data_IF_871423445820
#
_entry.id   IF_871423445820
#
_cell.length_a   1.000
_cell.length_b   1.000
_cell.length_c   1.000
_cell.angle_alpha   90.00
_cell.angle_beta   90.00
_cell.angle_gamma   90.00
#
_symmetry.space_group_name_H-M   'P 1'
#
loop_
_entity.id
_entity.type
_entity.pdbx_description
1 polymer ?
#
# COMPACT_ATOMS: atom_id res chain seq x y z
N UNK A 1 -6.81 22.89 -24.43
CA UNK A 1 -5.45 22.57 -23.26
C UNK A 1 -5.94 22.42 -21.95
N UNK A 2 -6.69 21.31 -21.51
CA UNK A 2 -7.37 21.19 -20.25
C UNK A 2 -6.79 21.09 -19.11
N UNK A 3 -6.37 22.17 -18.18
CA UNK A 3 -5.31 22.02 -17.38
C UNK A 3 -5.51 20.93 -16.28
N UNK A 4 -5.08 19.61 -15.85
CA UNK A 4 -5.32 18.74 -15.29
C UNK A 4 -5.26 19.11 -13.59
N UNK A 5 -5.98 20.07 -12.93
CA UNK A 5 -6.01 20.50 -11.47
C UNK A 5 -6.27 19.22 -10.30
N UNK A 6 -5.02 18.30 -10.51
CA UNK A 6 -4.52 17.24 -9.22
C UNK A 6 -5.07 18.22 -8.11
N UNK A 7 -5.79 18.13 -7.39
CA UNK A 7 -6.61 18.36 -6.15
C UNK A 7 -4.96 17.65 -5.18
N UNK A 8 -4.78 19.34 -3.70
CA UNK A 8 -3.51 18.74 -2.97
C UNK A 8 -3.72 17.54 -2.27
N UNK A 9 -5.30 17.02 -2.03
CA UNK A 9 -5.96 15.91 -1.13
C UNK A 9 -5.50 14.66 -2.09
N UNK A 10 -5.09 14.52 -3.44
CA UNK A 10 -5.02 13.24 -4.10
C UNK A 10 -3.60 13.32 -3.53
N UNK A 11 -2.94 14.62 -3.52
CA UNK A 11 -1.20 14.42 -3.00
C UNK A 11 -1.11 13.51 -1.80
N UNK A 12 -1.88 13.84 -0.98
CA UNK A 12 -2.04 13.78 0.68
C UNK A 12 -2.08 12.33 0.75
N UNK A 13 -2.88 11.53 -0.51
CA UNK A 13 -3.43 10.12 -0.42
C UNK A 13 -2.25 9.67 -1.22
N UNK A 14 -1.68 10.13 -2.25
CA UNK A 14 -0.55 9.71 -2.74
C UNK A 14 0.84 9.47 -2.41
N UNK A 15 0.93 10.34 -1.03
CA UNK A 15 1.88 10.56 0.01
C UNK A 15 1.89 9.44 1.24
N UNK A 16 0.65 9.44 1.53
CA UNK A 16 -0.06 8.29 2.85
C UNK A 16 0.27 6.81 1.99
N UNK A 17 -0.52 7.02 0.85
CA UNK A 17 -0.15 6.19 0.12
C UNK A 17 0.72 5.97 -0.79
N UNK A 18 2.01 6.35 -0.38
CA UNK A 18 3.36 6.77 -0.97
C UNK A 18 4.04 5.50 -0.80
N UNK A 19 3.21 4.12 0.08
CA UNK A 19 3.76 2.59 -0.07
C UNK A 19 2.92 2.41 -1.49
N UNK A 20 2.39 2.48 -2.25
CA UNK A 20 1.37 1.61 -3.33
C UNK A 20 2.22 1.62 -4.50
N UNK A 21 3.21 3.09 -4.94
CA UNK A 21 3.91 2.70 -5.73
C UNK A 21 5.02 2.52 -5.52
N UNK A 22 5.44 1.25 -5.83
CA UNK A 22 7.30 0.66 -4.59
C UNK A 22 8.23 2.01 -5.23
N UNK A 23 9.06 1.47 -4.57
CA UNK A 23 10.28 2.68 -4.69
C UNK A 23 10.62 3.71 -5.11
N UNK A 24 10.36 3.94 -6.29
CA UNK A 24 10.81 4.51 -7.57
C UNK A 24 10.28 5.91 -8.18
N UNK A 25 9.12 6.51 -7.38
CA UNK A 25 8.08 7.68 -7.30
C UNK A 25 9.10 8.80 -6.53
N UNK A 26 10.25 8.07 -5.80
CA UNK A 26 10.87 9.45 -5.63
C UNK A 26 11.74 10.27 -6.21
N UNK A 27 11.87 9.63 -7.59
CA UNK A 27 12.62 10.25 -8.09
C UNK A 27 12.04 11.15 -9.45
N UNK A 28 10.79 11.42 -9.27
CA UNK A 28 9.90 12.67 -10.26
C UNK A 28 9.28 13.21 -9.79
N UNK A 29 9.27 13.36 -8.42
CA UNK A 29 8.84 14.87 -7.35
C UNK A 29 9.84 15.68 -7.06
N UNK A 30 10.28 16.85 -7.54
CA UNK A 30 11.17 18.08 -7.07
C UNK A 30 11.52 18.15 -5.77
N UNK A 31 12.85 18.12 -5.00
CA UNK A 31 12.98 18.40 -4.14
C UNK A 31 11.80 19.45 -3.08
N UNK A 32 11.86 20.45 -3.61
CA UNK A 32 10.75 21.92 -3.26
C UNK A 32 9.83 21.48 -2.81
N UNK A 33 9.12 20.43 -3.59
CA UNK A 33 7.49 19.87 -4.01
C UNK A 33 7.48 19.03 -2.45
N UNK A 34 8.47 18.18 -2.71
CA UNK A 34 8.63 17.51 -1.26
C UNK A 34 8.90 18.52 -0.01
N UNK A 35 9.46 19.21 0.54
CA UNK A 35 9.47 20.14 1.70
C UNK A 35 8.41 20.88 1.76
N UNK A 36 7.51 21.25 1.07
CA UNK A 36 6.35 21.76 0.63
C UNK A 36 5.21 21.09 1.48
N UNK A 37 5.36 20.14 0.80
CA UNK A 37 4.24 18.53 1.59
C UNK A 37 4.51 18.37 2.69
N UNK A 38 5.23 17.85 2.85
CA UNK A 38 6.05 17.71 4.33
C UNK A 38 5.80 18.84 5.84
N UNK A 39 5.69 19.85 4.98
CA UNK A 39 5.32 21.39 6.26
C UNK A 39 3.81 21.03 6.19
N UNK A 40 2.42 20.40 5.90
CA UNK A 40 1.45 20.57 6.02
C UNK A 40 0.70 19.11 6.11
N UNK A 41 2.00 18.15 6.56
CA UNK A 41 1.43 17.31 7.66
C UNK A 41 1.97 17.19 8.81
N UNK A 42 1.09 16.85 9.80
CA UNK A 42 1.48 17.06 11.33
C UNK A 42 2.42 16.45 11.52
N UNK A 43 4.08 16.99 12.31
CA UNK A 43 4.94 16.02 12.37
C UNK A 43 4.90 14.74 12.99
N UNK A 44 3.85 14.79 14.44
CA UNK A 44 3.62 13.14 15.31
C UNK A 44 3.36 12.45 13.61
N UNK A 45 2.43 12.42 12.44
CA UNK A 45 2.06 12.01 11.86
C UNK A 45 3.10 11.64 10.84
N UNK A 46 4.34 12.44 10.43
CA UNK A 46 5.42 11.93 9.73
C UNK A 46 5.89 11.42 10.68
N UNK A 47 6.67 11.41 12.10
CA UNK A 47 7.00 10.33 12.71
C UNK A 47 6.56 9.13 12.81
N UNK A 48 4.99 9.19 12.80
CA UNK A 48 4.73 7.90 12.81
C UNK A 48 5.26 7.14 11.31
N UNK A 49 4.69 7.36 10.20
CA UNK A 49 5.02 7.11 9.27
C UNK A 49 6.90 6.63 8.61
N UNK A 50 7.29 7.43 9.32
CA UNK A 50 8.63 7.37 9.70
C UNK A 50 9.51 6.54 10.45
N UNK A 51 8.21 6.39 11.71
CA UNK A 51 8.74 5.01 12.72
C UNK A 51 8.97 3.89 12.26
N UNK A 52 8.03 3.66 10.95
CA UNK A 52 8.49 2.51 10.16
C UNK A 52 9.85 1.73 9.47
N UNK A 53 10.71 2.50 10.13
CA UNK A 53 12.02 2.12 9.40
C UNK A 53 12.58 2.67 10.86
N UNK A 54 13.59 1.31 11.27
CA UNK A 54 13.86 1.07 12.70
C UNK A 54 13.76 0.88 13.93
N UNK A 55 12.91 -0.14 14.15
CA UNK A 55 13.87 -0.31 15.87
C UNK A 55 13.28 -2.45 15.56
N UNK A 56 13.69 -3.17 15.79
CA UNK A 56 13.50 -4.20 16.37
C UNK A 56 13.13 -4.38 17.65
N UNK A 57 12.22 -4.15 18.02
CA UNK A 57 11.50 -4.10 19.26
C UNK A 57 11.96 -5.24 19.86
N UNK A 58 12.62 -5.71 20.73
CA UNK A 58 12.24 -7.21 21.58
C UNK A 58 10.90 -6.86 22.64
N UNK A 59 10.44 -8.90 22.44
CA UNK A 59 9.37 -8.75 23.10
C UNK A 59 8.95 -8.45 24.66
N UNK A 60 8.13 -7.64 24.71
CA UNK A 60 7.52 -7.62 26.46
C UNK A 60 7.41 -8.16 27.09
N UNK A 61 8.10 -8.63 28.23
CA UNK A 61 8.40 -9.39 29.14
C UNK A 61 6.94 -8.98 29.67
N UNK A 62 6.33 -10.29 29.95
CA UNK A 62 5.00 -11.11 30.40
C UNK A 62 4.78 -10.38 31.66
N UNK A 63 4.09 -9.61 32.14
CA UNK A 63 3.29 -9.82 33.57
C UNK A 63 1.85 -10.12 33.60
N UNK A 64 1.50 -10.82 34.21
CA UNK A 64 0.37 -11.55 34.72
C UNK A 64 -1.31 -11.05 33.73
N UNK A 65 -1.77 -12.22 33.14
CA UNK A 65 -2.43 -12.42 31.96
C UNK A 65 -3.97 -13.20 33.41
N UNK A 66 -4.06 -11.55 33.84
CA UNK A 66 -5.20 -11.72 34.64
C UNK A 66 -6.75 -11.87 33.87
N UNK A 67 -6.88 -12.79 32.70
CA UNK A 67 -8.13 -12.78 31.88
C UNK A 67 -9.41 -11.97 32.31
N UNK A 68 -9.78 -10.82 31.62
CA UNK A 68 -10.83 -10.00 32.00
C UNK A 68 -11.58 -10.61 30.98
N UNK A 69 -12.81 -11.36 31.55
CA UNK A 69 -13.91 -11.49 30.66
C UNK A 69 -14.11 -10.32 29.69
N UNK A 70 -14.28 -10.34 28.10
CA UNK A 70 -14.52 -9.49 27.36
C UNK A 70 -15.97 -8.92 27.32
N UNK A 71 -16.02 -8.01 28.11
CA UNK A 71 -17.36 -7.18 28.23
C UNK A 71 -17.99 -7.65 26.34
N UNK A 72 -19.54 -7.69 26.81
CA UNK A 72 -20.51 -7.94 24.86
C UNK A 72 -20.13 -6.58 24.31
N UNK A 73 -19.64 -6.84 23.49
CA UNK A 73 -18.91 -5.76 22.41
C UNK A 73 -20.59 -4.86 21.98
N UNK A 74 -20.83 -3.81 21.95
CA UNK A 74 -21.62 -2.48 22.07
C UNK A 74 -22.48 -2.91 20.32
N UNK A 75 -23.21 -2.78 19.70
CA UNK A 75 -23.90 -2.86 18.56
C UNK A 75 -24.23 -1.53 18.17
N UNK A 76 -23.73 -0.56 17.43
CA UNK A 76 -24.40 0.79 16.73
C UNK A 76 -25.21 0.09 15.42
N UNK A 77 -26.39 0.92 15.25
CA UNK A 77 -26.89 1.38 14.16
C UNK A 77 -25.84 2.53 13.27
N UNK A 78 -26.47 2.66 12.22
CA UNK A 78 -25.92 3.86 11.22
C UNK A 78 -26.50 5.18 11.62
N UNK A 79 -27.30 4.99 12.20
CA UNK A 79 -28.72 5.94 12.18
C UNK A 79 -27.90 6.76 13.77
N UNK A 80 -27.65 5.94 14.53
CA UNK A 80 -27.19 6.13 16.20
C UNK A 80 -25.65 6.42 15.89
N UNK A 81 -24.79 6.14 14.98
CA UNK A 81 -23.59 6.66 14.73
C UNK A 81 -23.46 8.10 14.33
N UNK A 82 -24.32 8.48 13.33
CA UNK A 82 -24.61 9.62 12.70
C UNK A 82 -25.16 10.72 13.38
N UNK A 83 -26.31 10.31 14.42
CA UNK A 83 -26.66 11.74 15.49
C UNK A 83 -25.69 11.60 16.73
N UNK A 84 -25.30 10.56 17.45
CA UNK A 84 -25.00 10.68 18.19
C UNK A 84 -23.33 10.61 18.74
N UNK A 85 -22.70 10.57 17.74
CA UNK A 85 -20.92 9.83 17.92
C UNK A 85 -20.40 10.56 16.82
N UNK A 86 -20.34 12.47 16.44
CA UNK A 86 -19.54 13.28 15.30
C UNK A 86 -18.93 13.70 16.18
N UNK A 87 -19.04 14.17 17.47
CA UNK A 87 -17.92 15.09 18.12
C UNK A 87 -18.48 16.32 18.34
N UNK A 88 -19.18 17.09 18.02
CA UNK A 88 -20.14 18.00 17.54
C UNK A 88 -20.41 18.67 19.02
N UNK A 89 -21.06 19.61 19.51
CA UNK A 89 -21.60 20.45 21.15
C UNK A 89 -22.54 18.91 20.88
N UNK A 90 -22.53 18.57 22.72
CA UNK A 90 -23.67 17.54 22.51
C UNK A 90 -23.61 16.47 22.65
N UNK A 91 -22.95 15.67 21.72
CA UNK A 91 -22.10 14.57 21.11
C UNK A 91 -22.00 13.81 22.14
N UNK A 92 -22.63 12.13 21.99
CA UNK A 92 -21.77 11.24 23.30
C UNK A 92 -20.36 10.49 22.87
N UNK A 93 -19.74 11.12 21.92
CA UNK A 93 -18.52 10.91 21.65
C UNK A 93 -18.13 11.43 20.49
N UNK A 94 -16.64 10.93 19.66
CA UNK A 94 -16.35 10.76 18.41
C UNK A 94 -16.26 9.54 18.26
N UNK A 95 -16.54 9.23 17.03
CA UNK A 95 -16.71 7.87 17.10
C UNK A 95 -16.34 7.58 15.26
N UNK A 96 -15.74 6.27 14.71
CA UNK A 96 -15.61 6.29 13.02
C UNK A 96 -16.07 4.94 13.32
N UNK A 97 -16.32 3.79 12.18
CA UNK A 97 -15.89 2.69 11.88
C UNK A 97 -15.07 2.77 10.45
N UNK A 98 -14.95 1.56 10.88
CA UNK A 98 -13.75 0.51 9.44
C UNK A 98 -14.07 -0.64 9.41
N UNK A 99 -13.93 -1.30 8.33
CA UNK A 99 -14.85 -2.76 8.22
C UNK A 99 -15.63 -3.08 9.29
N UNK A 100 -16.63 -2.01 9.45
CA UNK A 100 -17.74 -1.99 9.92
C UNK A 100 -17.50 -2.28 12.03
N UNK A 101 -15.87 -2.40 12.05
CA UNK A 101 -15.43 -2.04 13.21
C UNK A 101 -15.60 -0.35 13.87
N UNK A 102 -15.73 -0.35 15.27
CA UNK A 102 -16.48 1.32 15.73
C UNK A 102 -15.04 1.74 16.40
N UNK A 103 -14.35 2.75 16.19
CA UNK A 103 -13.32 3.38 17.14
C UNK A 103 -13.69 4.33 17.30
N UNK A 104 -13.03 4.72 18.66
CA UNK A 104 -13.84 6.03 19.36
C UNK A 104 -11.93 6.66 18.91
N UNK A 105 -12.52 7.50 18.44
CA UNK A 105 -11.33 8.38 17.54
C UNK A 105 -11.20 9.76 18.01
N UNK A 106 -11.37 10.09 19.85
CA UNK A 106 -11.50 11.20 20.55
C UNK A 106 -10.16 11.41 20.71
N UNK A 107 -9.15 11.00 20.57
CA UNK A 107 -7.51 10.92 20.85
C UNK A 107 -7.07 11.45 19.58
N UNK A 108 -8.31 11.79 17.98
CA UNK A 108 -7.92 12.24 17.40
C UNK A 108 -8.63 13.32 16.82
N UNK A 109 -9.25 13.97 18.00
CA UNK A 109 -9.85 15.19 17.30
C UNK A 109 -10.13 15.97 16.81
N UNK A 110 -8.60 16.51 16.33
CA UNK A 110 -8.16 17.46 15.86
C UNK A 110 -8.14 17.20 14.10
N UNK A 111 -8.33 16.23 14.03
CA UNK A 111 -8.46 15.38 12.72
C UNK A 111 -9.93 15.35 12.27
N UNK A 112 -10.64 14.38 13.68
CA UNK A 112 -12.04 14.04 12.95
C UNK A 112 -13.25 14.60 14.08
N UNK A 113 -12.90 15.66 14.65
CA UNK A 113 -13.56 16.04 15.48
C UNK A 113 -14.12 17.20 14.62
N UNK A 114 -15.41 18.91 15.17
CA UNK A 114 -16.10 19.48 13.88
C UNK A 114 -14.37 20.65 13.72
N UNK A 115 -14.17 20.97 12.30
CA UNK A 115 -13.39 21.98 11.72
C UNK A 115 -12.26 21.06 11.49
N UNK A 116 -12.15 19.86 11.74
CA UNK A 116 -10.86 18.89 11.55
C UNK A 116 -11.20 18.28 10.37
N UNK A 117 -10.22 18.21 9.00
CA UNK A 117 -9.75 17.62 7.58
C UNK A 117 -10.32 16.43 7.31
N UNK A 118 -10.38 15.71 8.39
CA UNK A 118 -10.83 14.33 8.25
C UNK A 118 -12.76 14.03 9.09
N UNK A 119 -13.33 15.18 9.42
CA UNK A 119 -14.54 15.46 10.26
C UNK A 119 -15.38 14.29 9.08
N UNK A 120 -15.60 14.60 7.83
CA UNK A 120 -16.60 13.88 6.88
C UNK A 120 -16.89 11.78 7.16
N UNK A 121 -15.51 11.84 8.02
CA UNK A 121 -15.51 10.20 8.22
C UNK A 121 -16.36 9.78 9.72
N UNK A 122 -16.19 10.98 10.66
CA UNK A 122 -16.87 11.49 12.24
C UNK A 122 -18.46 10.78 12.19
N UNK A 123 -18.75 9.54 12.88
CA UNK A 123 -20.58 9.11 12.91
C UNK A 123 -20.76 8.07 11.88
N UNK A 124 -19.88 7.77 10.82
CA UNK A 124 -20.11 6.69 9.93
C UNK A 124 -18.77 5.47 9.45
N UNK A 125 -19.16 4.87 8.84
CA UNK A 125 -18.66 3.55 8.09
C UNK A 125 -18.17 4.37 6.90
N UNK A 126 -16.83 4.80 6.60
CA UNK A 126 -16.18 5.03 5.58
C UNK A 126 -15.26 4.53 4.66
N UNK A 127 -15.22 3.10 5.25
CA UNK A 127 -14.23 1.98 4.99
C UNK A 127 -13.43 2.07 3.14
N UNK A 128 -14.46 2.43 2.48
CA UNK A 128 -14.27 2.87 1.18
C UNK A 128 -13.15 3.93 0.87
N UNK A 129 -14.10 4.57 1.11
CA UNK A 129 -12.76 6.23 0.69
C UNK A 129 -11.56 6.13 1.79
N UNK A 130 -11.54 5.66 2.37
CA UNK A 130 -9.98 5.38 3.26
C UNK A 130 -9.16 4.72 2.56
N UNK A 131 -9.25 4.11 1.10
CA UNK A 131 -8.49 3.14 0.40
C UNK A 131 -8.40 3.55 -0.69
N UNK A 132 -9.99 4.46 -1.42
CA UNK A 132 -9.73 4.50 -2.75
C UNK A 132 -9.78 6.28 -2.46
N UNK A 133 -9.58 7.08 -1.69
CA UNK A 133 -9.65 8.23 -1.66
C UNK A 133 -10.77 9.38 -2.17
N UNK A 134 -11.56 8.83 -2.40
CA UNK A 134 -13.08 9.16 -2.34
C UNK A 134 -13.61 9.79 -1.52
N UNK A 135 -13.81 10.99 -1.13
CA UNK A 135 -14.33 11.28 0.04
C UNK A 135 -15.90 12.57 0.06
N UNK A 136 -16.06 12.09 -1.26
CA UNK A 136 -17.84 12.18 -1.87
C UNK A 136 -18.62 11.14 -0.85
N UNK A 137 -19.88 11.52 -1.29
CA UNK A 137 -20.70 10.97 -0.31
C UNK A 137 -20.97 9.44 -1.11
N UNK A 138 -20.68 9.32 -1.94
CA UNK A 138 -20.73 8.40 -2.69
C UNK A 138 -19.30 7.36 -2.24
N UNK A 139 -18.22 7.87 -2.29
CA UNK A 139 -17.36 7.05 -1.66
C UNK A 139 -17.49 6.79 -0.31
N UNK A 140 -17.69 7.34 0.49
CA UNK A 140 -17.40 7.54 2.37
C UNK A 140 -19.03 6.54 2.85
N UNK A 141 -18.77 5.33 2.41
CA UNK A 141 -19.52 4.25 2.79
C UNK A 141 -18.38 2.90 2.70
N UNK A 142 -19.44 1.83 3.47
CA UNK A 142 -18.94 0.82 3.79
C UNK A 142 -18.83 -0.17 2.73
N UNK A 143 -19.76 0.32 1.35
CA UNK A 143 -19.59 -0.97 0.50
C UNK A 143 -18.22 -0.83 -0.54
N UNK A 144 -17.60 -1.87 -0.51
CA UNK A 144 -16.45 -2.06 -0.98
C UNK A 144 -16.21 -2.87 -2.44
N UNK A 145 -17.42 -3.40 -2.95
CA UNK A 145 -17.78 -4.13 -3.94
C UNK A 145 -17.11 -3.33 -5.30
N UNK A 146 -16.35 -3.95 -6.23
CA UNK A 146 -15.51 -3.54 -7.47
C UNK A 146 -14.81 -2.41 -7.09
N UNK A 147 -14.57 -2.35 -6.05
CA UNK A 147 -12.98 -1.50 -5.80
C UNK A 147 -11.50 -2.87 -6.28
N UNK A 148 -10.99 -1.73 -6.56
CA UNK A 148 -9.81 -2.90 -7.34
C UNK A 148 -9.00 -4.05 -6.45
N UNK A 149 -8.66 -5.01 -6.88
CA UNK A 149 -8.31 -5.92 -5.95
C UNK A 149 -6.52 -5.62 -5.56
N UNK A 150 -5.98 -4.84 -6.41
CA UNK A 150 -4.61 -3.92 -5.90
C UNK A 150 -4.87 -2.60 -4.74
N UNK A 151 -5.97 -2.93 -4.38
CA UNK A 151 -5.77 -1.83 -3.29
C UNK A 151 -5.84 -2.58 -2.02
N UNK A 152 -6.41 -3.54 -2.01
CA UNK A 152 -6.82 -4.47 -0.59
C UNK A 152 -5.57 -4.97 0.43
N UNK A 153 -4.21 -4.08 0.00
CA UNK A 153 -3.19 -4.03 1.08
C UNK A 153 -3.73 -2.87 1.77
N UNK A 154 -4.24 -2.02 1.73
CA UNK A 154 -4.23 -0.45 2.08
C UNK A 154 -5.23 -0.85 3.38
N UNK A 155 -6.11 -2.04 2.73
CA UNK A 155 -7.28 -1.88 4.12
C UNK A 155 -6.82 -2.64 5.15
N UNK A 156 -5.76 -3.97 5.13
CA UNK A 156 -5.11 -4.49 6.40
C UNK A 156 -4.27 -3.08 7.09
N UNK A 157 -3.46 -2.60 6.60
CA UNK A 157 -3.17 -1.19 6.92
C UNK A 157 -3.81 -0.52 7.94
N UNK A 158 -4.74 0.29 7.16
CA UNK A 158 -6.23 0.91 8.14
C UNK A 158 -6.36 0.02 8.74
N UNK A 159 -6.52 -1.02 8.91
CA UNK A 159 -7.35 -2.14 9.77
C UNK A 159 -6.39 -2.31 11.22
N UNK A 160 -4.56 -2.16 10.66
CA UNK A 160 -3.83 -2.41 11.73
C UNK A 160 -3.43 -1.42 12.64
N UNK A 161 -4.06 -0.01 11.60
CA UNK A 161 -3.68 1.47 12.44
C UNK A 161 -4.62 1.89 13.49
N UNK A 162 -6.07 1.46 13.32
CA UNK A 162 -7.23 1.76 13.94
C UNK A 162 -6.84 1.04 15.08
N UNK A 163 -6.95 -0.37 15.19
CA UNK A 163 -6.90 -1.19 16.03
C UNK A 163 -6.07 -0.95 16.94
N UNK A 164 -4.53 -0.30 16.20
CA UNK A 164 -3.31 -0.13 17.84
C UNK A 164 -3.62 1.52 18.37
N UNK A 165 -4.33 2.20 17.44
CA UNK A 165 -4.20 3.45 18.09
C UNK A 165 -4.99 3.85 18.77
N UNK A 166 -6.52 3.46 18.14
CA UNK A 166 -7.86 3.83 18.90
C UNK A 166 -8.31 3.01 19.50
N UNK A 167 -9.11 3.14 20.17
CA UNK A 167 -9.85 2.60 21.02
C UNK A 167 -11.15 1.73 20.03
N UNK A 168 -11.17 0.39 20.29
CA UNK A 168 -12.36 -0.08 19.52
C UNK A 168 -13.43 -0.33 20.60
N UNK A 169 -14.42 -0.19 20.56
CA UNK A 169 -16.13 0.11 21.39
C UNK A 169 -17.05 -0.59 21.00
N UNK A 170 -17.30 -1.13 19.52
CA UNK A 170 -18.13 -2.07 18.91
C UNK A 170 -18.03 -2.40 17.64
N UNK A 171 -18.93 -2.74 17.07
CA UNK A 171 -19.39 -2.67 15.69
C UNK A 171 -20.55 -2.12 15.58
N UNK A 172 -20.61 -1.50 14.03
CA UNK A 172 -22.04 -1.22 13.43
C UNK A 172 -22.73 -2.32 12.74
N UNK A 173 -23.51 -1.90 12.30
CA UNK A 173 -25.11 -2.99 11.34
C UNK A 173 -24.81 -2.26 10.61
N UNK A 174 -24.52 -3.08 9.29
CA UNK A 174 -24.27 -2.86 7.36
C UNK A 174 -23.55 -3.86 6.82
N UNK A 175 -22.73 -3.33 6.10
CA UNK A 175 -22.31 -4.38 4.81
C UNK A 175 -21.07 -5.62 5.34
N UNK A 176 -20.45 -5.80 6.82
CA UNK A 176 -19.80 -5.95 7.43
C UNK A 176 -19.85 -7.29 8.39
N UNK A 177 -21.32 -6.29 8.82
CA UNK A 177 -21.80 -6.86 10.31
C UNK A 177 -23.47 -7.09 10.60
N UNK A 178 -23.68 -8.08 11.08
CA UNK A 178 -25.76 -8.01 10.61
C UNK A 178 -25.76 -7.25 11.79
N UNK A 179 -27.30 -7.28 12.56
CA UNK A 179 -28.25 -6.53 13.82
C UNK A 179 -27.50 -7.59 14.97
N UNK A 180 -26.72 -8.67 14.99
CA UNK A 180 -26.58 -9.75 15.64
C UNK A 180 -25.07 -9.11 16.32
N UNK A 181 -24.64 -8.21 15.50
CA UNK A 181 -22.52 -8.22 15.43
C UNK A 181 -22.30 -9.51 15.24
N UNK A 182 -22.65 -9.90 13.82
CA UNK A 182 -21.87 -11.44 13.77
C UNK A 182 -21.62 -11.27 12.14
N UNK A 183 -20.35 -11.43 11.56
CA UNK A 183 -19.79 -11.12 10.38
C UNK A 183 -20.18 -12.25 9.35
N UNK A 184 -20.90 -10.89 8.41
CA UNK A 184 -21.54 -11.45 7.05
C UNK A 184 -20.53 -11.55 5.96
N UNK A 185 -21.28 -12.35 5.22
CA UNK A 185 -19.89 -13.09 4.03
C UNK A 185 -19.45 -11.89 2.97
N UNK A 186 -19.81 -10.80 3.45
CA UNK A 186 -19.29 -9.42 2.72
C UNK A 186 -17.56 -9.41 3.43
N UNK A 187 -18.15 -9.75 4.73
CA UNK A 187 -16.74 -9.42 5.56
C UNK A 187 -15.62 -10.63 5.68
N UNK A 188 -16.28 -11.68 5.37
CA UNK A 188 -15.61 -13.15 5.23
C UNK A 188 -14.75 -13.00 3.76
N UNK A 189 -15.43 -12.36 2.96
CA UNK A 189 -14.97 -12.06 1.09
C UNK A 189 -13.87 -11.36 1.20
N UNK A 190 -14.22 -9.94 1.76
CA UNK A 190 -13.03 -9.29 2.28
C UNK A 190 -11.64 -9.52 2.79
N UNK A 191 -11.64 -10.37 4.00
CA UNK A 191 -10.85 -10.62 4.30
C UNK A 191 -9.87 -11.71 4.30
N UNK A 192 -10.95 -12.28 2.93
CA UNK A 192 -9.60 -13.59 1.80
C UNK A 192 -9.22 -12.67 1.09
N UNK A 193 -9.91 -11.75 0.38
CA UNK A 193 -9.10 -10.67 -0.37
C UNK A 193 -7.90 -10.00 0.05
N UNK A 194 -7.70 -9.69 1.23
CA UNK A 194 -6.49 -9.42 2.10
C UNK A 194 -5.53 -10.06 1.72
N UNK A 195 -5.57 -11.50 2.33
CA UNK A 195 -4.72 -12.89 2.69
C UNK A 195 -4.81 -12.92 1.28
N UNK A 196 -5.52 -13.15 -0.19
CA UNK A 196 -4.89 -13.20 -0.98
C UNK A 196 -3.15 -12.41 -1.39
N UNK A 197 -3.94 -11.23 -1.43
CA UNK A 197 -2.88 -9.80 -1.74
C UNK A 197 -2.19 -9.79 -0.85
N UNK A 198 -2.12 -10.04 0.28
CA UNK A 198 -0.38 -10.54 1.27
C UNK A 198 0.31 -11.70 0.55
N UNK A 199 -0.36 -12.71 -0.35
CA UNK A 199 -0.28 -13.72 -0.35
C UNK A 199 0.47 -13.37 -1.94
N UNK A 200 -0.19 -12.70 -2.96
CA UNK A 200 0.66 -12.24 -4.16
C UNK A 200 1.73 -11.30 -4.01
N UNK A 201 1.77 -10.52 -3.16
CA UNK A 201 3.15 -9.63 -2.70
C UNK A 201 4.19 -10.32 -2.00
N UNK A 202 3.57 -11.64 -1.11
CA UNK A 202 4.88 -11.96 -0.92
C UNK A 202 5.91 -12.79 -1.84
N UNK A 203 4.58 -13.55 -2.79
CA UNK A 203 5.57 -14.24 -3.87
C UNK A 203 6.06 -13.35 -4.90
N UNK A 204 5.35 -12.26 -5.32
CA UNK A 204 6.38 -11.20 -5.82
C UNK A 204 7.42 -10.34 -5.49
N UNK A 205 7.43 -10.32 -4.19
CA UNK A 205 9.02 -10.20 -3.20
C UNK A 205 9.88 -11.32 -3.38
N UNK A 206 9.44 -12.20 -3.15
CA UNK A 206 10.80 -13.36 -3.70
C UNK A 206 10.92 -13.34 -4.66
N UNK A 207 10.15 -13.17 -5.52
CA UNK A 207 10.80 -13.18 -7.00
C UNK A 207 11.20 -12.08 -7.49
N UNK A 208 11.66 -10.31 -6.87
CA UNK A 208 12.21 -9.42 -7.18
C UNK A 208 13.06 -9.51 -6.44
N UNK A 209 13.52 -10.64 -5.63
CA UNK A 209 14.51 -10.92 -4.64
C UNK A 209 15.85 -11.48 -6.13
N UNK A 210 15.09 -12.31 -6.91
CA UNK A 210 16.01 -12.91 -8.07
C UNK A 210 15.88 -12.65 -8.78
N UNK A 211 14.96 -11.92 -9.70
CA UNK A 211 14.97 -11.18 -10.71
C UNK A 211 14.76 -9.60 -10.17
N UNK A 212 15.34 -8.75 -9.65
CA UNK A 212 15.10 -7.67 -9.03
C UNK A 212 14.96 -6.48 -10.44
N UNK A 213 13.83 -5.61 -10.26
CA UNK A 213 13.69 -4.13 -11.42
C UNK A 213 14.96 -3.55 -11.91
N UNK A 214 14.66 -3.62 -13.03
CA UNK A 214 16.19 -2.54 -13.61
C UNK A 214 16.01 -1.17 -13.34
N UNK A 215 16.88 -0.64 -12.58
CA UNK A 215 17.15 1.17 -12.63
C UNK A 215 16.49 1.00 -14.46
N UNK A 216 16.17 2.25 -14.62
CA UNK A 216 15.74 3.31 -15.90
C UNK A 216 15.59 4.56 -15.39
N UNK A 217 16.16 5.38 -17.06
CA UNK A 217 16.04 6.65 -17.14
C UNK A 217 15.15 7.14 -18.04
N UNK A 218 14.26 8.34 -17.81
CA UNK A 218 13.47 8.78 -19.35
C UNK A 218 13.92 10.21 -19.47
N UNK A 219 13.78 10.80 -20.71
CA UNK A 219 14.11 12.08 -20.70
C UNK A 219 13.42 12.08 -22.17
N UNK A 220 13.13 13.29 -22.85
CA UNK A 220 12.67 13.25 -24.16
C UNK A 220 13.94 13.90 -24.96
N UNK A 221 14.98 14.13 -24.39
CA UNK A 221 16.41 14.46 -25.19
C UNK A 221 17.43 13.18 -25.97
N UNK A 222 17.16 12.28 -24.61
CA UNK A 222 17.97 11.14 -24.86
C UNK A 222 16.88 9.92 -24.93
N UNK A 223 15.61 9.89 -24.96
CA UNK A 223 14.96 8.57 -24.77
C UNK A 223 14.55 8.30 -23.48
N UNK A 224 14.46 6.80 -23.43
CA UNK A 224 14.70 6.00 -22.34
C UNK A 224 15.72 4.70 -22.48
N UNK A 225 16.58 4.30 -21.06
CA UNK A 225 16.66 3.24 -20.97
C UNK A 225 16.98 2.46 -19.80
N UNK A 226 16.89 1.57 -20.01
CA UNK A 226 17.16 0.41 -18.73
C UNK A 226 18.72 0.12 -18.23
N UNK A 227 19.02 0.06 -17.16
CA UNK A 227 20.38 -0.79 -17.09
C UNK A 227 20.20 -1.51 -15.21
N UNK A 228 20.88 -2.54 -15.48
CA UNK A 228 21.05 -3.12 -14.34
C UNK A 228 22.75 -3.00 -13.57
N UNK A 229 22.70 -2.82 -12.23
CA UNK A 229 24.02 -2.50 -11.57
C UNK A 229 24.19 -3.58 -10.02
N UNK A 230 25.23 -3.64 -9.26
CA UNK A 230 24.98 -4.30 -7.79
C UNK A 230 23.64 -3.47 -7.15
N UNK A 231 22.97 -2.73 -7.27
CA UNK A 231 22.13 -1.82 -6.81
C UNK A 231 20.83 -1.73 -8.19
N UNK A 232 19.74 -2.95 -8.08
CA UNK A 232 18.64 -2.23 -9.09
C UNK A 232 17.46 -2.81 -7.88
N UNK A 233 16.42 -2.14 -8.56
CA UNK A 233 15.17 -2.50 -7.79
C UNK A 233 15.24 -2.52 -6.43
N UNK A 234 16.09 -1.36 -5.68
CA UNK A 234 16.21 -1.47 -4.62
C UNK A 234 16.66 -2.58 -4.05
N UNK A 235 17.57 -3.35 -4.64
CA UNK A 235 18.14 -4.57 -3.71
C UNK A 235 19.44 -4.36 -4.29
N UNK A 236 20.31 -5.06 -3.33
CA UNK A 236 21.67 -4.67 -3.64
C UNK A 236 22.44 -6.32 -3.46
N UNK A 237 23.38 -6.24 -4.49
CA UNK A 237 23.91 -7.94 -4.31
C UNK A 237 25.19 -7.90 -5.19
N UNK A 238 26.01 -8.98 -5.01
CA UNK A 238 27.41 -8.78 -5.70
C UNK A 238 27.73 -9.20 -7.28
N UNK A 239 26.37 -9.05 -7.71
CA UNK A 239 26.86 -8.74 -9.31
C UNK A 239 25.63 -8.20 -10.01
N UNK A 240 26.15 -7.72 -11.03
CA UNK A 240 25.51 -6.46 -12.26
C UNK A 240 24.72 -7.09 -13.05
N UNK A 241 24.67 -8.24 -13.41
CA UNK A 241 23.87 -8.79 -14.62
C UNK A 241 23.51 -7.99 -16.01
N UNK A 242 22.64 -8.54 -16.59
CA UNK A 242 22.07 -7.75 -17.75
C UNK A 242 20.65 -7.60 -17.73
N UNK A 243 19.91 -6.44 -18.19
CA UNK A 243 18.91 -5.98 -18.56
C UNK A 243 17.89 -7.65 -19.25
N UNK A 244 16.73 -7.44 -18.69
CA UNK A 244 15.88 -8.72 -19.58
C UNK A 244 14.14 -7.93 -19.88
N UNK A 245 13.62 -8.21 -20.98
CA UNK A 245 12.27 -8.43 -20.72
C UNK A 245 11.74 -9.26 -20.00
N UNK A 246 11.28 -9.91 -19.03
CA UNK A 246 10.61 -10.64 -17.92
C UNK A 246 8.91 -10.58 -18.42
N UNK A 247 8.68 -11.66 -18.40
CA UNK A 247 7.25 -12.37 -18.35
C UNK A 247 6.93 -13.21 -17.86
N UNK A 248 6.59 -12.99 -16.16
CA UNK A 248 6.14 -13.64 -15.47
C UNK A 248 5.01 -14.35 -15.72
N UNK A 249 4.79 -15.65 -15.20
CA UNK A 249 3.53 -16.67 -15.38
C UNK A 249 2.18 -15.72 -14.91
N UNK A 250 1.02 -15.51 -16.03
CA UNK A 250 0.00 -15.15 -15.58
C UNK A 250 0.03 -13.27 -15.14
N UNK A 251 1.18 -13.03 -15.32
CA UNK A 251 1.52 -11.22 -15.65
C UNK A 251 0.64 -10.95 -16.77
N UNK A 252 0.13 -9.63 -17.06
CA UNK A 252 -0.47 -9.05 -18.07
C UNK A 252 0.30 -8.14 -18.76
N UNK A 253 1.44 -7.99 -18.41
CA UNK A 253 2.95 -6.82 -19.46
C UNK A 253 3.97 -7.29 -18.98
N UNK A 254 4.50 -7.46 -19.71
CA UNK A 254 6.21 -8.06 -19.16
C UNK A 254 6.88 -6.55 -18.59
N UNK A 255 7.75 -6.76 -17.48
CA UNK A 255 8.58 -5.89 -17.02
C UNK A 255 10.70 -6.04 -17.27
N UNK A 256 10.92 -5.05 -17.27
CA UNK A 256 12.37 -5.01 -16.84
C UNK A 256 12.88 -5.57 -15.50
N UNK A 257 13.41 -6.94 -15.39
CA UNK A 257 14.40 -7.59 -14.79
C UNK A 257 15.92 -7.77 -14.81
N UNK A 258 16.48 -7.15 -13.95
CA UNK A 258 18.15 -8.09 -14.02
C UNK A 258 18.52 -9.10 -13.82
N UNK A 259 19.12 -9.63 -14.86
CA UNK A 259 19.47 -11.29 -14.53
C UNK A 259 21.06 -11.67 -14.44
N UNK A 260 21.33 -12.83 -14.50
CA UNK A 260 22.54 -13.17 -14.27
C UNK A 260 22.73 -13.70 -15.50
N UNK A 261 24.14 -13.00 -15.90
CA UNK A 261 24.84 -13.32 -17.64
C UNK A 261 25.77 -14.44 -17.48
N UNK A 262 25.95 -14.98 -15.95
CA UNK A 262 27.29 -15.86 -15.97
C UNK A 262 26.83 -16.89 -14.17
N UNK A 263 27.04 -17.67 -14.20
CA UNK A 263 27.16 -18.46 -12.66
C UNK A 263 26.15 -19.79 -13.02
N UNK A 264 25.66 -20.30 -12.54
CA UNK A 264 24.11 -21.51 -11.81
C UNK A 264 23.18 -20.46 -11.81
N UNK A 265 21.76 -20.97 -12.97
CA UNK A 265 21.04 -20.43 -12.60
C UNK A 265 20.22 -19.95 -12.02
N UNK A 266 19.08 -19.33 -11.95
CA UNK A 266 18.38 -18.92 -10.41
C UNK A 266 16.94 -20.02 -9.82
N UNK A 267 17.30 -21.22 -11.18
CA UNK A 267 15.94 -22.46 -10.98
C UNK A 267 17.08 -23.38 -10.00
N UNK A 268 18.06 -23.49 -10.36
CA UNK A 268 19.48 -24.51 -9.79
C UNK A 268 19.36 -25.49 -10.78
N UNK A 269 18.95 -25.21 -12.31
CA UNK A 269 19.40 -26.37 -12.99
C UNK A 269 21.05 -26.18 -13.90
N UNK A 270 21.53 -26.27 -13.26
CA UNK A 270 22.97 -26.23 -14.09
C UNK A 270 23.03 -27.24 -15.40
N UNK A 271 23.47 -26.77 -16.62
CA UNK A 271 23.68 -27.41 -17.89
C UNK A 271 25.15 -27.24 -18.27
N UNK A 272 25.69 -27.26 -17.60
CA UNK A 272 27.27 -27.11 -17.71
C UNK A 272 27.71 -25.53 -18.39
N UNK A 273 26.87 -24.95 -18.64
CA UNK A 273 27.14 -23.43 -19.79
C UNK A 273 27.56 -22.31 -19.05
N UNK A 274 27.22 -22.52 -17.67
CA UNK A 274 27.59 -21.12 -17.03
C UNK A 274 26.89 -19.97 -17.57
N UNK A 275 25.47 -19.83 -17.73
CA UNK A 275 25.21 -19.08 -18.66
C UNK A 275 24.66 -17.64 -17.80
N UNK A 276 24.45 -17.78 -16.26
CA UNK A 276 23.46 -17.38 -15.43
C UNK A 276 21.48 -18.27 -15.89
N UNK A 277 21.18 -17.32 -15.86
CA UNK A 277 19.27 -16.79 -15.90
C UNK A 277 19.45 -16.74 -17.48
N UNK A 278 20.24 -16.51 -18.49
CA UNK A 278 19.43 -16.44 -19.49
C UNK A 278 18.73 -16.94 -20.18
N UNK A 279 19.22 -18.12 -19.96
CA UNK A 279 18.25 -19.40 -20.82
C UNK A 279 17.25 -19.63 -19.89
N UNK A 280 16.53 -18.64 -19.22
CA UNK A 280 15.10 -18.98 -18.40
C UNK A 280 13.90 -18.80 -19.65
N UNK A 281 13.06 -19.27 -19.71
CA UNK A 281 11.85 -19.38 -21.00
C UNK A 281 11.17 -18.34 -20.94
N UNK A 282 11.32 -17.45 -19.61
CA UNK A 282 10.08 -16.23 -19.66
C UNK A 282 10.91 -15.03 -19.63
N UNK A 283 12.53 -14.79 -20.35
CA UNK A 283 12.81 -13.72 -20.33
C UNK A 283 13.42 -13.59 -21.82
N UNK A 284 13.32 -12.29 -22.26
CA UNK A 284 13.34 -11.85 -23.52
C UNK A 284 14.61 -11.13 -23.48
N UNK A 285 15.09 -10.56 -25.02
CA UNK A 285 16.21 -9.93 -25.16
C UNK A 285 15.63 -7.87 -25.46
N UNK A 286 16.20 -7.26 -25.27
CA UNK A 286 15.89 -6.11 -25.66
C UNK A 286 16.11 -5.89 -27.39
N UNK A 287 15.38 -5.22 -28.10
CA UNK A 287 15.33 -5.57 -29.39
C UNK A 287 16.43 -4.25 -29.33
N UNK A 288 17.68 -4.24 -30.48
CA UNK A 288 18.83 -3.64 -30.42
C UNK A 288 19.69 -3.48 -29.24
N UNK A 289 19.21 -4.00 -28.09
CA UNK A 289 20.66 -4.25 -27.02
C UNK A 289 21.36 -5.25 -26.98
N UNK A 290 22.66 -5.55 -26.93
CA UNK A 290 23.45 -6.59 -26.84
C UNK A 290 23.48 -7.38 -26.01
N UNK A 291 23.26 -8.86 -25.89
CA UNK A 291 23.28 -9.50 -25.20
C UNK A 291 23.99 -9.64 -23.61
N UNK A 292 24.86 -9.21 -23.50
CA UNK A 292 25.76 -9.28 -22.62
C UNK A 292 26.31 -7.50 -22.18
N UNK A 293 25.49 -6.82 -22.61
CA UNK A 293 25.57 -5.32 -22.24
C UNK A 293 24.30 -4.86 -20.62
N UNK A 294 24.96 -4.51 -19.95
CA UNK A 294 24.39 -4.21 -18.60
C UNK A 294 23.80 -2.66 -18.93
N UNK A 295 23.34 -1.99 -19.85
CA UNK A 295 22.92 -1.22 -20.04
C UNK A 295 22.00 -1.51 -21.63
N UNK A 296 20.22 -0.89 -21.80
CA UNK A 296 19.56 -1.01 -22.90
C UNK A 296 18.91 0.22 -23.07
N UNK A 297 18.80 0.49 -24.44
CA UNK A 297 18.05 2.02 -24.62
C UNK A 297 16.77 1.22 -25.14
N UNK A 298 15.93 1.62 -24.62
CA UNK A 298 14.42 1.26 -24.91
C UNK A 298 13.44 1.84 -26.01
N UNK A 299 13.79 3.16 -26.06
CA UNK A 299 13.15 4.08 -26.75
C UNK A 299 14.27 5.36 -27.53
N UNK A 300 14.37 5.43 -28.39
CA UNK A 300 15.20 6.45 -29.14
C UNK A 300 14.63 7.82 -28.94
N UNK A 301 15.15 9.17 -28.37
CA UNK A 301 14.59 10.59 -28.82
C UNK A 301 13.89 10.71 -30.03
N UNK A 302 12.40 11.90 -29.65
CA UNK A 302 11.71 12.02 -30.85
C UNK A 302 12.33 12.61 -31.32
#
# INVERSE_FOLDING_TARGET
MGCLRISVIVLIVAVGCGWYFGPNIHQHIPNETLTKIEKFIPKKIMDIMHGFKTEEAAPPKSKDSASKKAEPKRIFSKEELWKDYRGEEGSKGLYLAFFGKVFDVSKGKDHYGPGGGYHFFAGRDGTKGFVTGDFSDEGLTDDIDGVDTNLFLGFDEWTSFYASTYTYVGTVIGHFYDENGKPTVALKKAKQLIADAKQNKKKQDEENKIFPMCNSESSAAKGSRVWCSTKSGGIERSWVGVPRLYHPPGAKSPRCACVRNSGIPSSGSDNGKNRGDLDNPYMREYEDCHPTTDSCVISKPK
#
